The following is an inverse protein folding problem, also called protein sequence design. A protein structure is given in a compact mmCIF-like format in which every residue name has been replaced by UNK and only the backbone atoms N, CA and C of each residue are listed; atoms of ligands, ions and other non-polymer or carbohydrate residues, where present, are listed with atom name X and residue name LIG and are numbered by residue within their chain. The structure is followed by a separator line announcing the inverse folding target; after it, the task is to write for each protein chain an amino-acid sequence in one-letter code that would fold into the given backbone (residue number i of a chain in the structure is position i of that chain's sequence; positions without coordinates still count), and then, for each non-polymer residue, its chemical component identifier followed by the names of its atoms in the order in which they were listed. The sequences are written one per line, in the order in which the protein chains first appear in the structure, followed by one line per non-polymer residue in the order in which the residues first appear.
data_IF_827447713135
#
_entry.id   IF_827447713135
#
_cell.length_a   1.000
_cell.length_b   1.000
_cell.length_c   1.000
_cell.angle_alpha   90.00
_cell.angle_beta   90.00
_cell.angle_gamma   90.00
#
_symmetry.space_group_name_H-M   'P 1'
#
loop_
_entity.id
_entity.type
_entity.pdbx_description
1 polymer ?
#
# COMPACT_ATOMS: atom_id res chain seq x y z
N UNK A 1 -20.44 19.30 34.32
CA UNK A 1 -20.78 20.67 33.79
C UNK A 1 -19.00 21.16 33.10
N UNK A 2 -18.01 20.43 33.76
CA UNK A 2 -16.64 20.84 33.55
C UNK A 2 -15.93 20.57 32.43
N UNK A 3 -16.85 19.39 31.69
CA UNK A 3 -16.48 18.72 30.21
C UNK A 3 -17.32 19.17 29.23
N UNK A 4 -18.28 19.84 29.67
CA UNK A 4 -19.14 20.29 28.57
C UNK A 4 -18.43 21.31 27.68
N UNK A 5 -18.49 21.38 26.19
CA UNK A 5 -18.09 22.50 25.18
C UNK A 5 -16.47 22.05 24.94
N UNK A 6 -15.60 20.93 25.39
CA UNK A 6 -14.66 20.66 24.29
C UNK A 6 -15.16 19.79 23.37
N UNK A 7 -14.39 20.16 22.44
CA UNK A 7 -14.59 19.25 20.64
C UNK A 7 -13.04 19.49 20.28
N UNK A 8 -13.01 18.13 19.74
CA UNK A 8 -11.63 17.77 19.01
C UNK A 8 -12.10 17.24 17.76
N UNK A 9 -11.18 17.45 16.64
CA UNK A 9 -11.07 17.28 15.09
C UNK A 9 -9.64 16.85 14.75
N UNK A 10 -9.67 15.66 14.24
CA UNK A 10 -8.27 15.25 13.92
C UNK A 10 -8.52 15.03 12.41
N UNK A 11 -7.12 15.57 11.62
CA UNK A 11 -7.01 15.47 10.44
C UNK A 11 -5.51 14.56 10.17
N UNK A 12 -5.99 13.58 9.19
CA UNK A 12 -4.30 13.03 8.79
C UNK A 12 -3.97 13.00 7.59
N UNK A 13 -2.66 12.94 7.30
CA UNK A 13 -2.06 13.21 5.82
C UNK A 13 -2.26 12.33 4.98
N UNK A 14 -2.83 11.26 5.30
CA UNK A 14 -3.41 10.71 4.29
C UNK A 14 -3.74 8.96 5.06
N UNK A 15 -4.68 8.63 4.22
CA UNK A 15 -5.57 6.91 4.90
C UNK A 15 -4.96 6.44 4.41
N UNK A 16 -4.01 6.33 3.36
CA UNK A 16 -3.19 5.29 2.68
C UNK A 16 -1.83 5.01 2.91
N UNK A 17 -1.25 4.45 3.22
CA UNK A 17 0.52 4.29 3.38
C UNK A 17 1.07 3.35 2.99
N UNK A 18 2.26 3.14 2.84
CA UNK A 18 2.82 1.74 2.86
C UNK A 18 3.18 1.53 4.59
N UNK A 19 3.98 0.38 4.45
CA UNK A 19 4.82 0.32 5.88
C UNK A 19 5.86 0.50 5.53
N UNK A 20 6.82 0.87 6.46
CA UNK A 20 7.42 1.80 7.20
C UNK A 20 7.36 3.68 6.52
N UNK A 21 6.07 3.54 6.01
CA UNK A 21 5.72 4.91 5.75
C UNK A 21 5.65 5.61 6.95
N UNK A 22 5.17 7.29 6.64
CA UNK A 22 4.88 8.00 7.98
C UNK A 22 3.65 8.62 7.53
N UNK A 23 2.58 8.98 9.04
CA UNK A 23 1.44 9.88 9.10
C UNK A 23 1.92 10.77 9.45
N UNK A 24 1.40 11.94 9.51
CA UNK A 24 1.36 13.73 9.95
C UNK A 24 -0.32 13.10 10.46
N UNK A 25 -0.07 13.72 11.63
CA UNK A 25 -1.82 13.85 12.26
C UNK A 25 -1.58 15.22 12.85
N UNK A 26 -2.54 15.55 12.63
CA UNK A 26 -3.51 17.41 13.50
C UNK A 26 -4.45 17.12 13.80
N UNK A 27 -4.16 17.31 15.41
CA UNK A 27 -5.30 17.07 16.17
C UNK A 27 -5.82 18.68 16.58
N UNK A 28 -6.80 18.79 16.67
CA UNK A 28 -7.84 20.27 17.08
C UNK A 28 -8.20 19.88 18.14
N UNK A 29 -7.99 20.79 19.26
CA UNK A 29 -8.98 20.68 20.20
C UNK A 29 -9.27 22.15 20.69
N UNK A 30 -10.51 22.00 20.80
CA UNK A 30 -11.76 23.88 21.13
C UNK A 30 -12.27 23.58 21.94
N UNK A 31 -12.00 24.69 22.93
CA UNK A 31 -12.66 24.81 24.16
C UNK A 31 -13.86 26.20 23.76
N UNK A 32 -14.89 25.38 23.58
CA UNK A 32 -16.15 26.18 23.07
C UNK A 32 -16.87 27.38 24.24
N UNK A 33 -16.46 26.53 25.92
CA UNK A 33 -17.28 27.20 27.00
C UNK A 33 -16.38 29.42 27.08
N UNK A 34 -16.70 29.55 28.17
CA UNK A 34 -17.10 30.75 28.57
C UNK A 34 -15.42 30.97 29.77
N UNK A 35 -15.20 29.82 29.75
CA UNK A 35 -14.32 29.31 31.04
C UNK A 35 -12.94 28.56 30.54
N UNK A 36 -11.70 29.57 31.02
CA UNK A 36 -10.60 29.11 30.65
C UNK A 36 -10.38 27.46 31.27
N UNK A 37 -9.33 26.24 30.76
CA UNK A 37 -9.60 25.28 31.23
C UNK A 37 -8.05 24.43 31.10
N UNK A 38 -7.67 24.12 32.03
CA UNK A 38 -6.60 22.90 32.12
C UNK A 38 -7.10 21.79 31.70
N UNK A 39 -6.06 20.97 30.73
CA UNK A 39 -6.69 19.70 29.72
C UNK A 39 -5.54 19.19 29.60
N UNK A 40 -5.46 17.74 29.93
CA UNK A 40 -4.92 17.02 29.62
C UNK A 40 -5.20 16.40 28.20
N UNK A 41 -4.66 16.25 27.24
CA UNK A 41 -5.02 15.89 25.74
C UNK A 41 -4.11 14.63 25.85
N UNK A 42 -5.26 13.10 25.42
CA UNK A 42 -4.35 12.07 25.24
C UNK A 42 -5.02 11.25 23.81
N UNK A 43 -4.26 11.71 22.74
CA UNK A 43 -5.16 10.91 21.43
C UNK A 43 -4.50 9.69 21.78
N UNK A 44 -5.30 8.42 21.15
CA UNK A 44 -5.12 7.07 21.64
C UNK A 44 -4.44 6.23 19.86
N UNK A 45 -3.25 5.82 20.44
CA UNK A 45 -3.00 5.76 18.74
C UNK A 45 -2.42 3.91 18.78
N UNK A 46 -2.41 2.95 17.46
CA UNK A 46 -2.33 1.89 18.01
C UNK A 46 -0.81 1.51 18.23
N UNK A 47 -0.83 0.23 19.33
CA UNK A 47 0.51 0.33 20.19
C UNK A 47 1.11 -0.10 18.97
N UNK A 48 1.18 -0.45 18.21
CA UNK A 48 2.17 -1.28 16.94
C UNK A 48 2.64 0.32 16.22
N UNK A 49 2.07 0.99 16.15
CA UNK A 49 2.54 2.60 16.03
C UNK A 49 3.92 2.78 16.62
N UNK A 50 4.78 4.00 15.97
CA UNK A 50 5.95 4.68 16.84
C UNK A 50 5.93 5.82 16.65
N UNK A 51 5.99 6.48 17.74
CA UNK A 51 6.10 7.76 17.85
C UNK A 51 7.55 8.16 17.29
N UNK A 52 7.24 9.31 15.40
CA UNK A 52 8.56 9.72 15.35
C UNK A 52 8.66 11.18 15.64
N UNK A 53 7.95 12.01 15.38
CA UNK A 53 8.23 13.29 15.67
C UNK A 53 6.89 13.95 16.72
N UNK A 54 6.76 15.21 17.79
CA UNK A 54 5.79 15.39 18.30
C UNK A 54 5.61 14.26 19.63
N UNK A 55 4.35 14.64 19.99
CA UNK A 55 3.53 13.72 21.20
C UNK A 55 1.99 13.99 20.69
N UNK A 56 1.58 12.85 20.95
CA UNK A 56 0.01 12.31 21.07
C UNK A 56 -0.64 13.12 22.54
N UNK A 57 0.63 13.29 23.37
CA UNK A 57 -0.27 13.59 24.68
C UNK A 57 0.61 15.01 24.87
N UNK A 58 -0.82 15.70 25.53
CA UNK A 58 -0.38 17.28 25.83
C UNK A 58 -0.74 17.82 26.92
N UNK A 59 -0.22 18.36 28.22
CA UNK A 59 -0.99 19.52 29.13
C UNK A 59 -0.97 20.85 28.35
N UNK A 60 -1.96 21.56 28.62
CA UNK A 60 -2.13 22.75 28.17
C UNK A 60 -3.55 23.41 28.88
N UNK A 61 -3.27 24.94 28.83
CA UNK A 61 -4.55 25.72 29.21
C UNK A 61 -4.88 26.51 28.06
N UNK A 62 -5.97 25.86 27.88
CA UNK A 62 -7.07 26.01 26.67
C UNK A 62 -8.16 27.25 26.92
N UNK A 63 -7.30 28.41 26.94
CA UNK A 63 -8.28 30.10 27.03
C UNK A 63 -9.85 29.45 26.35
N UNK A 64 -10.74 30.75 26.85
CA UNK A 64 -12.25 30.60 26.37
C UNK A 64 -12.39 30.67 25.18
N UNK A 65 -13.28 30.04 23.80
CA UNK A 65 -13.27 29.71 23.03
C UNK A 65 -12.36 29.53 22.05
N UNK A 66 -10.80 29.49 22.74
CA UNK A 66 -9.94 29.23 21.91
C UNK A 66 -9.87 28.02 21.00
N UNK A 67 -8.61 27.55 20.00
CA UNK A 67 -8.36 26.69 20.19
C UNK A 67 -7.09 26.21 19.75
N UNK A 68 -6.11 25.15 19.76
CA UNK A 68 -5.25 24.78 19.89
C UNK A 68 -4.52 23.37 19.01
N UNK A 69 -3.59 23.48 18.77
CA UNK A 69 -3.48 22.14 17.45
C UNK A 69 -2.35 21.24 18.20
N UNK A 70 -2.46 20.03 18.07
CA UNK A 70 -1.53 19.31 18.67
C UNK A 70 -1.01 18.54 17.14
N UNK A 71 0.23 18.63 16.80
CA UNK A 71 0.51 17.92 15.52
C UNK A 71 1.71 16.83 16.41
N UNK A 72 2.23 15.40 15.75
CA UNK A 72 2.77 14.51 15.82
C UNK A 72 2.66 13.60 14.69
N UNK A 73 4.23 12.87 14.37
CA UNK A 73 4.07 11.81 13.08
C UNK A 73 4.13 10.77 13.48
N UNK A 74 3.56 9.64 12.83
CA UNK A 74 3.59 8.06 13.43
C UNK A 74 4.37 7.52 12.07
N UNK A 75 4.81 6.48 12.44
CA UNK A 75 6.26 5.38 11.83
C UNK A 75 5.33 4.12 12.11
N UNK A 76 4.80 3.52 10.70
CA UNK A 76 3.67 2.52 10.15
C UNK A 76 4.55 1.26 10.12
N UNK A 77 4.69 0.44 10.51
CA UNK A 77 5.94 -0.55 10.40
C UNK A 77 4.89 -1.65 10.32
N UNK A 78 3.71 -1.70 10.21
CA UNK A 78 2.99 -2.94 10.10
C UNK A 78 1.79 -2.95 9.27
N UNK A 79 1.78 -3.69 8.03
CA UNK A 79 0.46 -3.93 7.04
C UNK A 79 -0.71 -3.77 8.31
N UNK A 80 -1.68 -3.69 7.42
CA UNK A 80 -3.21 -3.61 8.30
C UNK A 80 -4.09 -2.64 8.48
N UNK A 81 -5.26 -2.69 8.56
CA UNK A 81 -6.31 -1.59 9.09
C UNK A 81 -6.53 -1.26 10.08
N UNK A 82 -6.20 0.46 10.47
CA UNK A 82 -6.11 0.64 11.84
C UNK A 82 -6.99 2.33 12.19
N UNK A 83 -7.13 2.20 13.45
CA UNK A 83 -7.73 3.53 13.88
C UNK A 83 -7.53 4.35 14.60
N UNK A 84 -6.90 5.04 14.88
CA UNK A 84 -6.82 6.29 15.65
C UNK A 84 -7.85 6.95 16.29
N UNK A 85 -7.80 7.01 17.53
CA UNK A 85 -8.85 7.70 18.50
C UNK A 85 -9.29 6.05 19.58
N UNK A 86 -9.89 6.89 20.73
CA UNK A 86 -10.32 8.26 20.85
C UNK A 86 -9.60 8.93 21.49
N UNK A 87 -10.06 10.26 21.34
CA UNK A 87 -9.34 11.30 22.04
C UNK A 87 -9.56 11.46 23.43
N UNK A 88 -9.07 11.04 24.46
CA UNK A 88 -9.05 10.92 25.61
C UNK A 88 -9.04 12.53 26.44
N UNK A 89 -9.88 13.25 27.45
CA UNK A 89 -9.31 14.56 27.39
C UNK A 89 -9.66 14.63 28.92
N UNK A 90 -8.82 14.81 30.06
CA UNK A 90 -8.95 15.07 31.25
C UNK A 90 -8.85 16.61 31.58
N UNK A 91 -9.72 16.37 32.49
CA UNK A 91 -9.62 18.17 33.00
C UNK A 91 -9.40 18.16 34.20
N UNK A 92 -8.75 19.00 35.07
CA UNK A 92 -8.27 19.37 36.33
C UNK A 92 -8.91 20.77 37.06
N UNK A 93 -9.78 20.62 37.97
CA UNK A 93 -10.06 21.77 38.90
C UNK A 93 -8.62 22.72 39.03
N UNK A 94 -9.03 24.00 39.44
CA UNK A 94 -8.10 24.94 40.19
C UNK A 94 -6.79 24.31 41.15
N UNK A 95 -7.34 23.83 41.91
CA UNK A 95 -6.68 23.14 43.34
C UNK A 95 -5.94 21.63 43.08
N UNK A 96 -6.27 21.10 41.79
CA UNK A 96 -5.77 19.94 41.38
C UNK A 96 -5.78 18.39 42.04
N UNK A 97 -7.24 18.60 43.01
CA UNK A 97 -7.72 18.22 43.94
C UNK A 97 -8.66 16.74 43.28
N UNK A 98 -9.34 17.02 42.07
CA UNK A 98 -10.33 16.71 41.38
C UNK A 98 -9.91 16.88 39.71
N UNK A 99 -10.05 15.73 39.63
CA UNK A 99 -10.16 15.74 38.02
C UNK A 99 -11.18 14.80 37.35
N UNK A 100 -11.83 14.91 35.91
CA UNK A 100 -12.79 14.51 34.96
C UNK A 100 -12.09 14.37 34.34
N UNK A 101 -12.66 12.92 33.54
CA UNK A 101 -11.77 12.30 32.42
C UNK A 101 -13.39 12.54 31.20
N UNK A 102 -13.22 12.50 29.89
CA UNK A 102 -14.00 12.26 29.04
C UNK A 102 -13.47 11.96 27.98
N UNK A 103 -13.96 10.56 27.20
CA UNK A 103 -13.58 10.45 25.99
C UNK A 103 -14.35 10.63 24.89
N UNK A 104 -13.50 11.81 23.80
CA UNK A 104 -14.15 12.33 22.13
C UNK A 104 -14.27 10.86 21.60
N UNK A 105 -15.14 10.31 21.31
CA UNK A 105 -15.49 9.48 20.29
C UNK A 105 -15.08 10.02 18.55
N UNK A 106 -13.91 10.56 18.50
CA UNK A 106 -13.07 11.31 17.11
C UNK A 106 -12.40 9.87 16.70
N UNK A 107 -12.87 8.96 15.91
CA UNK A 107 -11.93 8.37 15.14
C UNK A 107 -11.73 8.10 13.58
N UNK A 108 -10.23 7.76 13.37
CA UNK A 108 -9.75 8.25 11.51
C UNK A 108 -9.62 7.18 11.18
N UNK A 109 -10.04 6.25 10.59
CA UNK A 109 -9.25 5.17 10.05
C UNK A 109 -8.28 5.41 8.62
N UNK A 110 -7.49 4.37 9.03
CA UNK A 110 -6.38 4.36 7.81
C UNK A 110 -6.20 2.88 7.40
N UNK A 111 -5.38 2.94 6.16
CA UNK A 111 -4.92 1.63 5.48
C UNK A 111 -3.22 1.57 5.54
N UNK A 112 -2.80 0.58 6.01
CA UNK A 112 -1.34 0.37 5.49
C UNK A 112 -1.11 -0.90 4.60
N UNK A 113 -0.72 -0.60 3.16
CA UNK A 113 -0.23 -1.56 1.95
C UNK A 113 1.19 -2.20 2.92
N UNK A 114 1.23 -3.35 2.38
CA UNK A 114 2.76 -3.80 2.55
C UNK A 114 3.38 -3.42 1.83
N UNK A 115 4.72 -3.31 2.07
CA UNK A 115 5.98 -2.56 1.10
C UNK A 115 6.16 -3.53 0.30
N UNK A 116 6.62 -2.86 -1.25
CA UNK A 116 6.40 -3.71 -2.27
C UNK A 116 7.88 -2.75 -3.12
N UNK A 117 8.71 -4.48 -3.16
CA UNK A 117 9.99 -4.52 -3.85
C UNK A 117 10.16 -4.49 -5.18
N UNK A 118 11.11 -3.62 -5.87
CA UNK A 118 11.36 -3.43 -7.40
C UNK A 118 11.66 -4.76 -7.61
N UNK A 119 10.93 -5.39 -8.53
CA UNK A 119 11.51 -6.99 -9.03
C UNK A 119 12.14 -6.68 -10.34
N UNK A 120 13.76 -6.67 -10.61
CA UNK A 120 14.70 -6.01 -11.68
C UNK A 120 14.44 -7.73 -12.74
N UNK A 121 14.33 -7.89 -13.74
CA UNK A 121 13.96 -8.29 -14.79
C UNK A 121 14.58 -9.55 -15.03
N UNK A 122 15.76 -9.39 -14.33
CA UNK A 122 16.86 -10.76 -14.25
C UNK A 122 16.40 -12.17 -13.59
N UNK A 123 15.33 -11.96 -12.62
CA UNK A 123 14.51 -13.03 -11.72
C UNK A 123 13.63 -13.60 -12.42
N UNK A 124 12.97 -13.33 -13.52
CA UNK A 124 11.49 -13.64 -14.30
C UNK A 124 12.26 -14.19 -15.33
N UNK A 125 13.39 -14.78 -15.65
CA UNK A 125 13.84 -15.76 -17.09
C UNK A 125 13.51 -17.05 -16.51
N UNK A 126 12.14 -17.64 -16.54
CA UNK A 126 11.75 -18.59 -15.98
C UNK A 126 12.28 -19.60 -16.95
N UNK A 127 13.26 -20.27 -16.30
CA UNK A 127 13.99 -21.54 -16.95
C UNK A 127 13.39 -22.58 -15.92
N UNK A 128 11.62 -22.08 -15.34
CA UNK A 128 10.62 -23.05 -14.72
C UNK A 128 10.88 -24.53 -16.19
N UNK A 129 11.03 -25.22 -15.37
CA UNK A 129 11.24 -26.67 -16.22
C UNK A 129 9.78 -27.05 -15.86
N UNK A 130 8.95 -27.23 -17.25
CA UNK A 130 7.65 -27.29 -17.63
C UNK A 130 7.06 -28.76 -16.59
N UNK A 131 6.66 -28.33 -15.80
CA UNK A 131 6.29 -29.53 -15.00
C UNK A 131 4.65 -29.67 -14.91
N UNK A 132 4.04 -29.14 -15.98
CA UNK A 132 2.75 -29.11 -16.26
C UNK A 132 2.71 -29.88 -17.85
N UNK A 133 2.83 -31.33 -17.50
CA UNK A 133 2.10 -32.40 -18.72
C UNK A 133 0.99 -31.75 -19.50
N UNK A 134 0.36 -30.70 -19.99
CA UNK A 134 -0.55 -30.60 -20.70
C UNK A 134 -0.55 -28.84 -21.47
N UNK A 135 -0.12 -27.64 -21.03
CA UNK A 135 0.56 -26.60 -21.39
C UNK A 135 1.16 -26.49 -22.62
N UNK A 136 0.90 -26.41 -23.99
CA UNK A 136 1.38 -26.50 -25.06
C UNK A 136 1.49 -24.67 -25.18
N UNK A 137 2.62 -24.64 -24.95
CA UNK A 137 2.72 -22.82 -25.54
C UNK A 137 2.28 -23.11 -27.31
N UNK A 138 1.30 -22.60 -27.19
CA UNK A 138 0.69 -22.33 -28.94
C UNK A 138 1.53 -21.00 -28.38
N UNK A 139 2.51 -21.07 -29.67
CA UNK A 139 3.56 -19.70 -30.21
C UNK A 139 2.46 -19.74 -31.53
N UNK A 140 1.94 -18.75 -31.21
CA UNK A 140 1.11 -18.04 -32.46
C UNK A 140 1.29 -17.25 -33.16
N UNK A 141 1.57 -16.97 -34.25
CA UNK A 141 1.99 -15.66 -35.16
C UNK A 141 1.17 -14.60 -34.33
N UNK A 142 1.45 -12.85 -34.74
CA UNK A 142 0.74 -12.07 -34.10
C UNK A 142 1.25 -10.69 -34.30
N UNK A 143 0.96 -9.61 -33.97
CA UNK A 143 1.19 -8.14 -33.84
C UNK A 143 2.00 -8.22 -32.78
N UNK A 144 3.22 -8.66 -32.40
CA UNK A 144 3.86 -8.57 -31.28
C UNK A 144 5.29 -8.00 -31.61
N UNK A 145 6.36 -7.87 -30.84
CA UNK A 145 7.63 -7.41 -30.79
C UNK A 145 8.45 -7.98 -30.88
N UNK A 146 8.31 -9.50 -30.65
CA UNK A 146 9.69 -10.45 -30.82
C UNK A 146 9.38 -11.08 -31.98
N UNK A 147 10.33 -11.32 -32.69
CA UNK A 147 10.80 -12.33 -33.87
C UNK A 147 10.26 -13.88 -33.41
N UNK A 148 9.12 -14.41 -34.81
CA UNK A 148 8.95 -15.80 -33.94
C UNK A 148 8.90 -16.90 -35.10
N UNK A 149 9.23 -16.86 -36.60
CA UNK A 149 9.67 -17.21 -37.25
C UNK A 149 9.72 -16.65 -38.27
N UNK A 150 9.91 -17.18 -39.77
CA UNK A 150 10.14 -16.35 -41.21
C UNK A 150 9.15 -17.49 -41.88
N UNK A 151 7.78 -17.10 -42.70
CA UNK A 151 7.34 -18.12 -43.65
C UNK A 151 7.52 -17.48 -44.88
N UNK A 152 7.00 -18.29 -45.96
CA UNK A 152 6.87 -17.50 -47.24
C UNK A 152 5.47 -16.58 -47.19
N UNK A 153 6.01 -15.88 -48.18
CA UNK A 153 4.87 -14.25 -48.57
C UNK A 153 3.62 -14.88 -48.71
N UNK A 154 2.39 -14.37 -48.35
CA UNK A 154 1.06 -14.84 -49.11
C UNK A 154 0.32 -13.50 -49.74
N UNK A 155 -0.36 -13.22 -50.21
CA UNK A 155 -1.29 -12.17 -50.90
C UNK A 155 -1.80 -11.54 -49.91
N UNK A 156 -1.53 -10.43 -49.57
CA UNK A 156 -2.12 -10.08 -48.28
C UNK A 156 -1.30 -9.57 -47.04
N UNK A 157 -0.02 -9.50 -47.31
CA UNK A 157 1.04 -9.77 -46.27
C UNK A 157 1.34 -8.50 -46.47
N UNK A 158 1.57 -7.40 -45.77
CA UNK A 158 2.07 -6.35 -45.44
C UNK A 158 3.65 -6.15 -46.22
N UNK A 159 4.17 -5.47 -46.61
CA UNK A 159 5.47 -5.09 -47.48
C UNK A 159 6.73 -4.96 -46.23
N UNK A 160 6.35 -4.23 -45.55
CA UNK A 160 7.43 -3.83 -43.94
C UNK A 160 7.51 -4.99 -43.86
N UNK A 161 6.93 -6.53 -43.57
CA UNK A 161 7.26 -7.34 -42.91
C UNK A 161 8.39 -8.25 -43.61
N UNK A 162 8.52 -8.05 -45.00
CA UNK A 162 9.30 -8.32 -45.84
C UNK A 162 10.95 -8.51 -45.23
N UNK A 163 11.30 -9.53 -45.39
CA UNK A 163 13.17 -9.88 -44.86
C UNK A 163 13.77 -9.70 -46.25
N UNK A 164 14.18 -8.63 -46.65
CA UNK A 164 14.79 -8.36 -47.97
C UNK A 164 16.12 -8.77 -47.90
N UNK A 165 16.98 -9.55 -46.43
CA UNK A 165 17.79 -10.24 -46.56
C UNK A 165 17.89 -11.73 -46.97
N UNK A 166 16.62 -12.10 -46.34
CA UNK A 166 16.37 -13.58 -47.04
C UNK A 166 16.18 -13.76 -48.23
N UNK A 167 15.18 -12.83 -48.74
CA UNK A 167 15.15 -13.18 -50.21
C UNK A 167 15.45 -12.82 -51.22
N UNK A 168 17.39 -12.17 -50.60
CA UNK A 168 18.50 -11.88 -51.48
C UNK A 168 19.67 -13.14 -51.14
N UNK A 169 19.06 -14.11 -50.24
CA UNK A 169 19.58 -15.14 -50.25
C UNK A 169 19.15 -16.40 -51.22
N UNK A 170 17.31 -16.79 -50.74
CA UNK A 170 16.87 -17.67 -51.22
C UNK A 170 15.97 -17.82 -52.68
N UNK A 171 15.83 -15.92 -52.46
CA UNK A 171 15.42 -15.97 -54.14
C UNK A 171 13.80 -16.09 -54.26
N UNK A 172 13.18 -16.32 -53.05
CA UNK A 172 11.90 -16.24 -52.03
C UNK A 172 11.39 -15.15 -51.38
N UNK A 173 10.23 -14.76 -51.81
CA UNK A 173 9.61 -13.79 -50.64
C UNK A 173 9.41 -14.31 -49.23
N UNK A 174 10.11 -13.87 -48.18
CA UNK A 174 9.70 -14.06 -46.50
C UNK A 174 9.60 -13.14 -46.06
N UNK A 175 8.65 -13.77 -45.01
CA UNK A 175 8.07 -12.74 -43.94
C UNK A 175 8.12 -12.89 -42.71
N UNK A 176 9.02 -11.85 -41.76
CA UNK A 176 8.97 -12.01 -40.89
C UNK A 176 7.65 -11.87 -39.48
N UNK A 177 7.30 -13.29 -39.19
CA UNK A 177 6.43 -13.33 -38.42
C UNK A 177 6.66 -12.86 -36.99
N UNK A 178 5.96 -12.31 -36.01
CA UNK A 178 6.15 -11.87 -34.73
C UNK A 178 5.42 -12.52 -33.67
N UNK A 179 5.68 -13.23 -32.87
CA UNK A 179 5.21 -12.91 -31.42
C UNK A 179 3.97 -12.60 -31.18
N UNK A 180 3.22 -13.18 -30.88
CA UNK A 180 1.98 -12.06 -30.26
C UNK A 180 2.36 -11.74 -28.60
N UNK A 181 1.98 -10.49 -28.33
CA UNK A 181 2.21 -10.42 -26.94
C UNK A 181 0.88 -11.35 -26.30
N UNK A 182 1.08 -12.37 -25.46
CA UNK A 182 0.27 -12.52 -24.60
C UNK A 182 0.68 -12.07 -23.68
N UNK A 183 -1.02 -11.70 -23.32
CA UNK A 183 -1.50 -11.21 -21.46
C UNK A 183 -1.57 -12.77 -20.97
N UNK A 184 -0.75 -12.98 -19.65
CA UNK A 184 -1.13 -13.80 -19.24
C UNK A 184 -1.50 -13.74 -17.85
N UNK A 185 -2.92 -14.35 -17.29
CA UNK A 185 -3.27 -14.43 -15.98
C UNK A 185 -2.41 -15.40 -14.90
N UNK A 186 -1.99 -14.34 -14.40
CA UNK A 186 -1.60 -14.71 -12.77
C UNK A 186 -2.37 -14.49 -11.65
N UNK A 187 -2.25 -16.33 -11.05
CA UNK A 187 -2.96 -16.29 -9.68
C UNK A 187 -1.95 -16.23 -8.59
N UNK A 188 -1.84 -15.33 -7.21
CA UNK A 188 -0.86 -15.63 -6.22
C UNK A 188 -1.65 -15.87 -5.27
N UNK A 189 -1.42 -16.90 -4.63
CA UNK A 189 -2.00 -17.77 -3.59
C UNK A 189 -1.68 -17.45 -2.40
N UNK A 190 -1.80 -16.81 -1.18
CA UNK A 190 -1.06 -16.64 0.08
C UNK A 190 -1.96 -17.78 0.93
N UNK A 191 -0.76 -18.37 1.84
CA UNK A 191 -1.15 -19.18 3.11
C UNK A 191 -1.39 -18.45 4.34
N UNK A 192 -2.46 -18.32 4.81
CA UNK A 192 -2.34 -17.50 5.53
C UNK A 192 -3.15 -18.39 7.38
N UNK A 193 -3.01 -19.24 6.61
CA UNK A 193 -3.04 -20.22 8.34
C UNK A 193 -2.15 -19.67 9.81
N UNK A 194 -2.81 -20.04 10.90
CA UNK A 194 -2.01 -19.95 11.96
C UNK A 194 -1.07 -20.45 11.81
N UNK A 195 -0.61 -21.33 11.33
CA UNK A 195 0.53 -22.35 11.15
C UNK A 195 1.65 -21.55 10.35
N UNK A 196 1.05 -20.90 9.72
CA UNK A 196 1.87 -20.09 8.69
C UNK A 196 2.46 -18.60 9.10
N UNK A 197 1.79 -18.20 10.81
CA UNK A 197 2.09 -17.23 11.03
C UNK A 197 3.56 -17.52 12.28
N UNK A 198 4.42 -18.00 11.95
CA UNK A 198 5.98 -18.30 12.36
C UNK A 198 6.84 -17.27 12.58
N UNK A 199 7.23 -16.75 13.94
CA UNK A 199 7.98 -15.72 14.10
C UNK A 199 7.38 -14.50 14.75
N UNK A 200 8.38 -13.63 15.27
CA UNK A 200 7.56 -12.28 15.84
C UNK A 200 6.99 -11.53 14.57
N UNK A 201 5.56 -11.02 15.21
CA UNK A 201 4.61 -9.79 14.65
C UNK A 201 4.79 -9.26 13.67
N UNK A 202 6.15 -8.51 13.53
CA UNK A 202 6.55 -7.81 12.25
C UNK A 202 7.33 -8.38 11.18
N UNK A 203 7.90 -10.08 11.62
CA UNK A 203 8.53 -10.62 10.78
C UNK A 203 8.78 -12.06 10.92
N UNK A 204 7.10 -12.46 10.53
CA UNK A 204 6.92 -13.57 10.06
C UNK A 204 6.51 -14.19 9.15
N UNK A 205 6.47 -15.35 8.55
CA UNK A 205 6.26 -15.63 7.58
C UNK A 205 5.53 -15.35 6.43
N UNK A 206 4.43 -15.09 6.95
CA UNK A 206 2.67 -14.49 6.54
C UNK A 206 3.21 -13.00 5.93
N UNK A 207 4.01 -12.29 6.44
CA UNK A 207 4.42 -10.60 6.40
C UNK A 207 5.22 -10.81 5.11
N UNK A 208 6.45 -11.97 5.27
CA UNK A 208 7.33 -12.15 3.64
C UNK A 208 6.75 -12.42 3.02
N UNK A 209 5.75 -13.52 2.97
CA UNK A 209 4.38 -13.95 2.14
C UNK A 209 3.62 -13.02 0.65
N UNK A 210 3.13 -12.54 2.25
CA UNK A 210 2.53 -10.71 1.31
C UNK A 210 3.14 -10.26 0.56
N UNK A 211 4.43 -9.77 1.34
CA UNK A 211 5.25 -8.45 0.42
C UNK A 211 5.87 -8.92 -0.61
N UNK A 212 6.10 -9.97 -0.67
CA UNK A 212 6.53 -11.13 -1.88
C UNK A 212 5.63 -11.33 -3.29
N UNK A 213 3.87 -11.04 -2.40
CA UNK A 213 2.71 -11.61 -3.27
C UNK A 213 2.70 -10.36 -3.91
N UNK A 214 2.84 -9.21 -2.66
CA UNK A 214 2.38 -7.36 -3.31
C UNK A 214 3.41 -7.30 -4.24
N UNK A 215 5.14 -7.51 -3.87
CA UNK A 215 5.74 -7.14 -5.60
C UNK A 215 5.83 -7.92 -6.84
N UNK A 216 5.15 -9.06 -6.68
CA UNK A 216 5.17 -9.83 -8.06
C UNK A 216 3.82 -9.64 -8.35
N UNK A 217 2.58 -9.02 -7.77
CA UNK A 217 1.99 -8.73 -8.55
C UNK A 217 2.33 -6.96 -9.25
N UNK A 218 2.40 -6.15 -8.39
CA UNK A 218 2.93 -4.36 -9.02
C UNK A 218 3.38 -5.55 -9.97
N UNK A 219 4.64 -6.56 -10.17
CA UNK A 219 5.68 -6.49 -11.83
C UNK A 219 5.28 -7.16 -13.22
N UNK A 220 3.93 -7.95 -12.20
CA UNK A 220 2.94 -8.99 -13.57
C UNK A 220 2.02 -7.77 -13.97
N UNK A 221 1.42 -6.68 -13.11
CA UNK A 221 0.61 -5.37 -13.30
C UNK A 221 1.55 -4.36 -14.56
N UNK A 222 2.93 -4.18 -14.04
CA UNK A 222 3.23 -3.25 -14.80
C UNK A 222 4.06 -3.94 -16.22
N UNK A 223 3.73 -5.37 -16.54
CA UNK A 223 4.03 -6.00 -17.58
C UNK A 223 2.32 -6.08 -18.01
N UNK A 224 1.53 -5.26 -17.86
CA UNK A 224 0.08 -5.50 -18.26
C UNK A 224 -0.98 -6.91 -18.79
N UNK A 225 0.07 -7.64 -17.62
CA UNK A 225 -0.85 -9.26 -16.97
C UNK A 225 -2.01 -9.05 -16.28
N UNK A 226 -2.54 -10.01 -15.86
CA UNK A 226 -4.13 -9.81 -15.46
C UNK A 226 -3.39 -11.03 -14.04
N UNK A 227 -4.14 -9.89 -13.02
CA UNK A 227 -3.74 -10.63 -11.77
C UNK A 227 -4.58 -10.90 -10.69
N UNK A 228 -4.30 -11.70 -10.21
CA UNK A 228 -5.44 -12.01 -9.08
C UNK A 228 -5.06 -13.41 -8.00
#
# INVERSE_FOLDING_TARGET
QALRGLSAMRRLSSQRIFEDGEIDVELRVQNKSRFPKTVEVRDKVPEVMRMKKGSNYVLMDLGPRRETTIEYTLECPLRGFYSIGPVCVRIQDTFGLFHKEKELHVYDDFLIFPKMEDLKDTFVKSKVPKIFTGAVQIRNPGPGTEFFSLREYIEGDTFKQINWSAYARSGKLMVNERERDAVSDIILIIDARAVSETGPVARNSLVSSTRAAASLARYFLNRRDSVG
#
